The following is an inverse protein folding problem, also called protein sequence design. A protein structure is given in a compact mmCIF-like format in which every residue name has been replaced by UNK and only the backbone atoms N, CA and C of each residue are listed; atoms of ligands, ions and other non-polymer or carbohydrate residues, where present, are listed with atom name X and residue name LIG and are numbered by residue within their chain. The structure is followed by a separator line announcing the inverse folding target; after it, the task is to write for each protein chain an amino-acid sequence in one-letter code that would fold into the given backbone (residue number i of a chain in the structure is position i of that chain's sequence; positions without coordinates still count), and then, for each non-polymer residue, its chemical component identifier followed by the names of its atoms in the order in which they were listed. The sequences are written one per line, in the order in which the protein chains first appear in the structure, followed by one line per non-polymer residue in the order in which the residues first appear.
data_IF_423861106747
#
_entry.id   IF_423861106747
#
_cell.length_a   1.000
_cell.length_b   1.000
_cell.length_c   1.000
_cell.angle_alpha   90.00
_cell.angle_beta   90.00
_cell.angle_gamma   90.00
#
_symmetry.space_group_name_H-M   'P 1'
#
loop_
_entity.id
_entity.type
_entity.pdbx_description
1 polymer ?
#
# COMPACT_ATOMS: atom_id res chain seq x y z
N UNK A 1 26.82 -10.87 16.94
CA UNK A 1 25.36 -10.65 16.75
C UNK A 1 24.51 -11.74 15.73
N UNK A 2 23.47 -12.00 16.09
CA UNK A 2 22.99 -12.86 15.19
C UNK A 2 22.40 -12.25 13.84
N UNK A 3 22.91 -13.18 12.98
CA UNK A 3 22.67 -12.44 11.33
C UNK A 3 21.30 -12.10 11.19
N UNK A 4 21.18 -11.39 10.24
CA UNK A 4 19.81 -10.65 10.32
C UNK A 4 19.06 -11.68 9.17
N UNK A 5 18.03 -12.46 9.75
CA UNK A 5 17.27 -12.86 9.46
C UNK A 5 16.44 -13.44 8.37
N UNK A 6 16.75 -13.93 6.96
CA UNK A 6 16.36 -13.74 5.56
C UNK A 6 14.93 -12.91 5.31
N UNK A 7 14.86 -11.97 4.48
CA UNK A 7 13.43 -11.12 4.80
C UNK A 7 13.01 -11.84 3.70
N UNK A 8 11.37 -12.43 4.52
CA UNK A 8 10.80 -13.95 3.58
C UNK A 8 10.07 -12.88 2.41
N UNK A 9 8.78 -13.29 2.36
CA UNK A 9 7.52 -12.80 1.56
C UNK A 9 6.42 -11.86 2.25
N UNK A 10 6.32 -10.82 1.60
CA UNK A 10 4.78 -10.41 2.45
C UNK A 10 3.91 -10.98 1.43
N UNK A 11 2.63 -11.62 2.07
CA UNK A 11 1.64 -12.04 1.70
C UNK A 11 0.60 -11.28 2.10
N UNK A 12 -0.45 -10.72 1.30
CA UNK A 12 -1.87 -10.04 1.36
C UNK A 12 -3.31 -11.31 0.76
N UNK A 13 -3.62 -11.47 1.81
CA UNK A 13 -4.52 -12.47 1.64
C UNK A 13 -5.88 -11.48 1.01
N UNK A 14 -6.27 -11.93 -0.14
CA UNK A 14 -7.74 -10.90 -0.89
C UNK A 14 -8.40 -11.79 -1.58
N UNK A 15 -8.43 -12.85 -1.29
CA UNK A 15 -9.37 -14.13 -1.58
C UNK A 15 -10.60 -14.24 -1.35
N UNK A 16 -11.26 -13.66 -0.26
CA UNK A 16 -11.99 -13.78 0.68
C UNK A 16 -14.24 -13.37 -0.26
N UNK A 17 -14.91 -14.13 0.15
CA UNK A 17 -16.11 -13.80 -0.66
C UNK A 17 -16.62 -12.17 -0.35
N UNK A 18 -16.44 -11.93 0.83
CA UNK A 18 -16.68 -10.46 1.30
C UNK A 18 -17.92 -10.61 1.66
N UNK A 19 -18.93 -11.80 2.10
CA UNK A 19 -20.49 -11.75 2.17
C UNK A 19 -20.62 -10.69 2.81
N UNK A 20 -19.70 -10.31 4.42
CA UNK A 20 -20.73 -9.42 4.90
C UNK A 20 -20.06 -7.83 4.88
N UNK A 21 -19.61 -8.07 3.96
CA UNK A 21 -19.37 -6.60 3.19
C UNK A 21 -20.57 -6.20 2.04
N UNK A 22 -20.68 -7.29 1.09
CA UNK A 22 -21.68 -7.88 -0.14
C UNK A 22 -20.92 -7.11 -1.37
N UNK A 23 -19.35 -7.57 -0.84
CA UNK A 23 -18.80 -7.37 -2.20
C UNK A 23 -17.00 -8.13 -2.11
N UNK A 24 -17.07 -9.04 -2.94
CA UNK A 24 -15.86 -9.77 -3.13
C UNK A 24 -14.61 -8.97 -3.35
N UNK A 25 -14.80 -7.85 -3.76
CA UNK A 25 -13.34 -7.05 -4.46
C UNK A 25 -13.19 -6.17 -3.36
N UNK A 26 -13.87 -6.10 -2.19
CA UNK A 26 -13.75 -5.28 -0.57
C UNK A 26 -12.16 -4.79 -0.24
N UNK A 27 -11.26 -5.58 -1.19
CA UNK A 27 -9.77 -4.85 -0.80
C UNK A 27 -9.53 -3.82 -1.51
N UNK A 28 -10.40 -4.01 -3.05
CA UNK A 28 -10.29 -2.32 -3.48
C UNK A 28 -10.06 -1.12 -3.27
N UNK A 29 -11.85 -1.18 -1.90
CA UNK A 29 -12.28 -0.11 -1.13
C UNK A 29 -11.13 1.00 -0.36
N UNK A 30 -11.35 2.23 -1.09
CA UNK A 30 -10.59 3.11 -0.52
C UNK A 30 -10.95 3.01 1.18
N UNK A 31 -9.85 3.06 1.91
CA UNK A 31 -9.86 3.98 3.22
C UNK A 31 -9.01 4.96 3.72
N UNK A 32 -9.42 5.82 3.66
CA UNK A 32 -8.57 7.49 3.55
C UNK A 32 -8.13 7.97 2.55
N UNK A 33 -8.65 7.75 1.22
CA UNK A 33 -8.45 7.65 0.11
C UNK A 33 -7.45 6.22 -0.84
N UNK A 34 -7.38 5.60 -0.21
CA UNK A 34 -6.05 4.62 -0.62
C UNK A 34 -6.71 2.89 -0.18
N UNK A 35 -6.72 2.25 -1.26
CA UNK A 35 -7.33 0.84 -1.19
C UNK A 35 -6.48 0.41 -0.24
N UNK A 36 -7.41 -0.63 0.28
CA UNK A 36 -6.54 -1.00 1.91
C UNK A 36 -5.67 -2.25 1.29
N UNK A 37 -5.56 -2.87 0.10
CA UNK A 37 -4.50 -3.75 -0.30
C UNK A 37 -3.30 -2.89 -0.06
N UNK A 38 -3.20 -2.01 -0.70
CA UNK A 38 -2.04 -1.50 -0.84
C UNK A 38 -1.86 -0.66 0.62
N UNK A 39 -2.66 -0.10 1.46
CA UNK A 39 -2.23 -0.47 2.78
C UNK A 39 -1.73 -1.22 3.57
N UNK A 40 -2.00 -2.42 2.95
CA UNK A 40 -1.44 -3.64 3.78
C UNK A 40 -0.28 -3.90 3.24
N UNK A 41 0.32 -3.40 1.76
CA UNK A 41 1.16 -3.58 0.75
C UNK A 41 2.54 -3.04 1.41
N UNK A 42 1.83 -1.52 1.95
CA UNK A 42 2.87 -0.26 2.56
C UNK A 42 3.12 -0.72 3.71
N UNK A 43 2.42 -1.56 4.63
CA UNK A 43 3.05 -1.78 5.79
C UNK A 43 3.94 -3.16 5.72
N UNK A 44 3.69 -4.27 5.19
CA UNK A 44 4.68 -5.46 4.73
C UNK A 44 6.27 -5.02 4.11
N UNK A 45 6.37 -4.06 3.12
CA UNK A 45 7.23 -4.15 2.49
C UNK A 45 8.37 -3.89 2.92
N UNK A 46 8.14 -2.54 4.15
CA UNK A 46 9.66 -2.69 4.47
C UNK A 46 10.59 -3.90 5.68
N UNK A 47 10.10 -5.07 5.67
CA UNK A 47 10.13 -6.38 6.20
C UNK A 47 10.60 -7.41 5.73
N UNK A 48 10.10 -7.31 4.30
CA UNK A 48 10.23 -8.82 2.74
C UNK A 48 10.87 -8.29 1.66
N UNK A 49 11.48 -9.00 1.16
CA UNK A 49 12.05 -9.19 -0.10
C UNK A 49 11.17 -8.98 -1.16
N UNK A 50 10.25 -9.53 -1.23
CA UNK A 50 9.00 -9.08 -2.28
C UNK A 50 7.64 -9.54 -1.42
N UNK A 51 6.73 -8.99 -2.35
CA UNK A 51 5.21 -8.89 -1.99
C UNK A 51 4.39 -9.70 -2.98
N UNK A 52 3.33 -10.78 -2.41
CA UNK A 52 2.25 -11.70 -3.40
C UNK A 52 1.24 -11.31 -2.52
N UNK A 53 0.39 -11.31 -3.55
CA UNK A 53 -1.24 -10.91 -3.79
C UNK A 53 -1.95 -12.40 -3.51
N UNK A 54 -2.31 -13.39 -2.55
CA UNK A 54 -2.75 -14.68 -2.70
C UNK A 54 -4.40 -14.09 -2.49
N UNK A 55 -5.12 -14.80 -3.91
CA UNK A 55 -6.78 -14.21 -4.24
C UNK A 55 -7.33 -15.34 -4.73
N UNK A 56 -8.67 -15.03 -5.59
CA UNK A 56 -9.31 -16.63 -6.19
C UNK A 56 -9.05 -15.89 -7.78
N UNK A 57 -9.30 -16.99 -8.67
CA UNK A 57 -9.27 -16.38 -10.05
C UNK A 57 -10.44 -15.63 -10.49
N UNK A 58 -11.60 -15.60 -9.86
CA UNK A 58 -13.13 -14.80 -9.59
C UNK A 58 -12.18 -13.19 -9.49
N UNK A 59 -11.44 -12.97 -8.83
CA UNK A 59 -11.21 -11.78 -8.17
C UNK A 59 -10.24 -11.12 -9.61
N UNK A 60 -10.10 -10.80 -10.49
CA UNK A 60 -9.36 -10.31 -11.71
C UNK A 60 -8.97 -8.61 -11.58
N UNK A 61 -10.03 -8.19 -10.73
CA UNK A 61 -9.75 -6.72 -10.67
C UNK A 61 -8.33 -6.44 -9.43
N UNK A 62 -8.31 -7.75 -8.58
CA UNK A 62 -7.36 -7.79 -7.21
C UNK A 62 -6.12 -8.05 -8.01
N UNK A 63 -6.00 -8.96 -8.72
CA UNK A 63 -4.84 -9.72 -9.55
C UNK A 63 -4.18 -8.31 -10.31
N UNK A 64 -4.96 -7.54 -11.35
CA UNK A 64 -4.23 -6.62 -11.67
C UNK A 64 -3.99 -5.51 -11.21
N UNK A 65 -4.76 -5.00 -10.00
CA UNK A 65 -3.86 -4.02 -9.40
C UNK A 65 -2.76 -4.50 -8.54
N UNK A 66 -2.43 -5.43 -8.19
CA UNK A 66 -1.55 -6.44 -7.50
C UNK A 66 -0.21 -6.29 -8.95
N UNK A 67 -0.83 -6.61 -9.88
CA UNK A 67 0.52 -6.71 -11.15
C UNK A 67 0.71 -5.44 -11.57
N UNK A 68 -0.19 -4.14 -11.66
CA UNK A 68 0.08 -2.72 -11.50
C UNK A 68 0.99 -2.22 -10.90
N UNK A 69 1.32 -2.39 -9.37
CA UNK A 69 2.37 -2.86 -8.69
C UNK A 69 3.73 -3.24 -8.26
N UNK A 70 3.76 -4.41 -9.35
CA UNK A 70 4.60 -5.51 -9.53
C UNK A 70 4.71 -5.99 -8.19
N UNK A 71 3.61 -6.69 -8.01
CA UNK A 71 3.48 -7.48 -6.82
C UNK A 71 3.28 -8.67 -7.71
N UNK A 72 3.80 -10.30 -6.97
CA UNK A 72 3.53 -11.06 -7.88
C UNK A 72 1.81 -11.64 -7.04
N UNK A 73 1.16 -12.59 -8.31
CA UNK A 73 -0.11 -13.04 -8.00
C UNK A 73 -0.22 -14.55 -7.97
N UNK A 74 -0.18 -15.36 -6.98
CA UNK A 74 -0.83 -16.80 -6.66
C UNK A 74 -2.55 -17.01 -6.26
N UNK A 75 -3.10 -18.11 -6.87
CA UNK A 75 -4.24 -18.18 -6.67
C UNK A 75 -4.38 -19.73 -5.34
N UNK A 76 -5.27 -18.78 -4.87
CA UNK A 76 -6.13 -20.16 -3.63
C UNK A 76 -7.30 -20.58 -4.17
N UNK A 77 -7.84 -21.39 -3.01
CA UNK A 77 -9.54 -21.54 -3.42
C UNK A 77 -10.41 -20.39 -2.33
N UNK A 78 -9.83 -20.16 -1.47
CA UNK A 78 -10.78 -18.98 -1.16
C UNK A 78 -11.69 -19.29 0.00
N UNK A 79 -11.20 -20.04 0.50
CA UNK A 79 -12.44 -21.60 1.60
C UNK A 79 -12.10 -20.86 2.46
N UNK A 80 -11.22 -19.59 3.02
CA UNK A 80 -11.05 -18.77 4.65
C UNK A 80 -9.60 -19.02 4.90
N UNK A 81 -9.16 -18.14 5.98
CA UNK A 81 -7.85 -17.36 6.40
C UNK A 81 -6.81 -18.57 6.67
N UNK A 82 -7.07 -19.57 8.05
CA UNK A 82 -6.43 -21.03 8.11
C UNK A 82 -6.19 -21.48 6.76
N UNK A 83 -7.02 -21.90 5.68
CA UNK A 83 -7.02 -22.93 4.55
C UNK A 83 -5.87 -22.52 3.90
N UNK A 84 -6.27 -20.64 3.58
CA UNK A 84 -5.38 -20.20 2.55
C UNK A 84 -3.68 -20.12 3.03
N UNK A 85 -3.65 -19.86 4.15
CA UNK A 85 -2.58 -20.08 5.11
C UNK A 85 -1.86 -21.63 4.89
N UNK A 86 -2.63 -22.67 5.09
CA UNK A 86 -2.00 -23.66 4.68
C UNK A 86 -1.50 -24.10 3.05
N UNK A 87 -2.18 -23.40 2.46
CA UNK A 87 -1.79 -23.42 0.84
C UNK A 87 -0.32 -22.75 0.58
N UNK A 88 -0.08 -21.73 1.21
CA UNK A 88 0.99 -20.88 1.36
C UNK A 88 2.19 -20.98 2.22
N UNK A 89 2.18 -21.69 3.10
CA UNK A 89 3.62 -21.99 3.96
C UNK A 89 4.40 -22.92 3.07
N UNK A 90 4.42 -22.80 2.47
CA UNK A 90 5.27 -23.40 0.91
C UNK A 90 6.71 -22.18 0.83
N UNK A 91 5.82 -20.97 0.94
CA UNK A 91 6.22 -19.65 0.26
C UNK A 91 7.35 -18.99 1.62
N UNK A 92 7.46 -19.97 2.71
CA UNK A 92 8.19 -19.20 4.03
C UNK A 92 9.21 -19.36 3.49
N UNK A 93 10.28 -18.14 4.48
CA UNK A 93 9.88 -17.19 5.32
C UNK A 93 8.81 -16.75 5.09
N UNK A 94 7.54 -15.81 5.95
CA UNK A 94 6.36 -15.06 5.31
C UNK A 94 5.64 -14.92 6.56
N UNK A 95 5.41 -13.73 6.04
CA UNK A 95 4.37 -12.94 6.84
C UNK A 95 2.90 -12.55 5.83
N UNK A 96 1.84 -12.97 6.62
CA UNK A 96 0.75 -13.41 5.90
C UNK A 96 0.00 -12.20 6.69
N UNK A 97 -0.86 -11.32 5.79
CA UNK A 97 -2.04 -10.41 6.67
C UNK A 97 -3.07 -10.27 5.27
N UNK A 98 -4.34 -10.38 6.11
CA UNK A 98 -5.71 -9.90 5.57
C UNK A 98 -5.74 -8.59 4.95
N UNK A 99 -5.89 -8.70 3.36
CA UNK A 99 -6.25 -7.32 3.03
C UNK A 99 -7.00 -6.57 3.58
N UNK A 100 -7.68 -6.64 4.68
CA UNK A 100 -8.63 -6.04 5.53
C UNK A 100 -8.61 -5.10 6.63
N UNK A 101 -6.83 -5.01 7.17
CA UNK A 101 -6.74 -4.36 8.03
C UNK A 101 -5.43 -3.09 7.71
N UNK A 102 -7.07 -2.14 7.19
CA UNK A 102 -5.94 -1.07 6.91
C UNK A 102 -5.65 -0.06 7.71
N UNK A 103 -5.36 -0.19 8.90
CA UNK A 103 -4.10 0.45 9.68
C UNK A 103 -3.04 -0.34 10.50
N UNK A 104 -3.17 -1.64 9.46
CA UNK A 104 -1.49 -2.56 9.87
C UNK A 104 -0.55 -1.59 9.61
N UNK A 105 0.61 -1.49 10.26
CA UNK A 105 1.36 -0.56 10.21
C UNK A 105 2.73 -1.18 10.19
N UNK A 106 4.31 -0.78 10.27
CA UNK A 106 5.07 -1.83 9.66
C UNK A 106 5.92 -2.18 11.38
N UNK A 107 5.17 -1.22 12.69
CA UNK A 107 5.85 -1.72 13.45
C UNK A 107 4.84 -2.87 13.81
N UNK A 108 3.58 -3.06 13.59
CA UNK A 108 2.66 -4.50 14.09
C UNK A 108 3.32 -5.57 13.08
N UNK A 109 3.76 -5.48 11.75
CA UNK A 109 4.56 -6.46 11.30
C UNK A 109 6.16 -7.08 11.72
N UNK A 110 6.45 -5.76 12.03
CA UNK A 110 7.97 -6.18 12.83
C UNK A 110 7.75 -6.57 14.33
N UNK A 111 6.55 -6.97 15.09
CA UNK A 111 6.54 -7.24 16.51
C UNK A 111 6.24 -8.96 16.28
N UNK A 112 5.15 -8.90 15.00
CA UNK A 112 5.27 -10.68 15.14
C UNK A 112 6.08 -11.15 14.50
N UNK A 113 6.90 -10.72 13.33
CA UNK A 113 8.38 -11.14 13.11
C UNK A 113 9.24 -11.62 14.13
N UNK A 114 9.36 -11.01 15.47
CA UNK A 114 10.16 -11.10 16.30
C UNK A 114 10.20 -12.74 16.80
N UNK A 115 8.75 -13.30 16.64
CA UNK A 115 8.88 -14.68 17.28
C UNK A 115 9.46 -15.54 16.39
N UNK A 116 10.05 -16.78 17.08
CA UNK A 116 10.72 -17.95 16.46
C UNK A 116 9.63 -19.04 15.90
N UNK A 117 8.65 -19.81 15.96
CA UNK A 117 7.69 -20.14 15.31
C UNK A 117 7.10 -19.62 15.00
N UNK A 118 5.56 -20.31 14.49
CA UNK A 118 4.85 -19.47 14.02
C UNK A 118 3.61 -18.54 14.82
N UNK A 119 3.58 -17.53 14.71
CA UNK A 119 2.63 -16.43 15.34
C UNK A 119 1.92 -15.93 14.84
N UNK A 120 0.42 -15.53 15.31
CA UNK A 120 -0.88 -15.20 15.29
C UNK A 120 -1.22 -14.11 15.93
N UNK A 121 -1.28 -12.62 15.34
CA UNK A 121 -1.70 -11.80 15.85
C UNK A 121 -2.59 -11.92 16.34
N UNK A 122 -3.06 -11.13 17.88
CA UNK A 122 -4.14 -10.32 18.12
C UNK A 122 -4.73 -9.37 18.51
N UNK A 123 -5.95 -8.74 18.12
CA UNK A 123 -6.22 -7.59 19.05
C UNK A 123 -7.60 -7.38 19.55
N UNK A 124 -6.73 -7.00 21.29
CA UNK A 124 -8.16 -7.24 22.07
C UNK A 124 -7.74 -8.50 22.57
N UNK A 125 -7.36 -9.27 22.43
CA UNK A 125 -7.56 -10.99 22.55
C UNK A 125 -8.01 -11.57 21.80
N UNK A 126 -8.29 -11.09 19.97
CA UNK A 126 -8.99 -11.71 18.87
C UNK A 126 -7.87 -11.49 17.84
N UNK A 127 -8.36 -12.79 17.19
CA UNK A 127 -7.35 -12.83 16.13
C UNK A 127 -7.50 -11.91 14.77
N UNK A 128 -6.70 -11.60 14.86
CA UNK A 128 -6.64 -9.88 13.51
C UNK A 128 -6.60 -10.33 11.83
N UNK A 129 -6.36 -11.62 11.73
CA UNK A 129 -5.48 -12.06 10.19
C UNK A 129 -4.23 -11.35 10.09
N UNK A 130 -3.22 -11.27 11.07
CA UNK A 130 -2.20 -11.16 10.96
C UNK A 130 -1.22 -12.70 10.91
N UNK A 131 -0.15 -13.20 10.21
CA UNK A 131 0.52 -14.72 11.02
C UNK A 131 2.03 -14.22 10.57
N UNK A 132 2.81 -14.70 11.25
CA UNK A 132 4.18 -15.23 10.97
C UNK A 132 4.38 -16.34 10.60
N UNK A 133 4.87 -16.72 9.40
CA UNK A 133 5.42 -18.35 9.46
C UNK A 133 6.72 -17.81 8.86
N UNK A 134 8.01 -18.54 10.25
CA UNK A 134 9.48 -18.13 9.67
C UNK A 134 9.75 -19.30 9.49
N UNK A 135 9.62 -20.82 9.07
CA UNK A 135 9.85 -21.76 8.58
C UNK A 135 9.02 -22.66 7.73
N UNK A 136 8.09 -22.37 7.97
CA UNK A 136 6.46 -22.81 7.15
C UNK A 136 6.29 -24.06 8.33
N UNK A 137 6.63 -24.17 9.30
CA UNK A 137 5.99 -24.92 10.60
C UNK A 137 4.73 -24.34 10.90
N UNK A 138 3.73 -25.55 10.58
CA UNK A 138 2.17 -24.82 11.56
C UNK A 138 1.81 -25.76 13.04
N UNK A 139 2.92 -26.57 13.15
CA UNK A 139 2.75 -27.36 14.62
C UNK A 139 2.42 -26.49 15.53
N UNK A 140 3.98 -25.86 15.77
CA UNK A 140 4.45 -25.02 17.04
C UNK A 140 3.98 -23.17 16.39
N UNK A 141 3.14 -23.22 17.55
CA UNK A 141 2.47 -21.92 16.77
C UNK A 141 2.91 -20.64 18.63
N UNK A 142 2.41 -19.41 18.42
CA UNK A 142 2.06 -18.53 19.44
C UNK A 142 1.05 -17.38 19.14
N UNK A 143 0.52 -16.51 19.92
CA UNK A 143 0.06 -15.66 19.68
C UNK A 143 0.55 -14.28 20.38
N UNK A 144 0.44 -13.20 19.43
CA UNK A 144 1.19 -12.16 19.84
C UNK A 144 0.00 -10.61 19.35
N UNK A 145 0.17 -10.41 21.01
CA UNK A 145 -1.16 -8.85 21.09
C UNK A 145 -0.16 -8.27 20.46
N UNK A 146 -0.96 -7.00 19.80
CA UNK A 146 -0.65 -6.26 18.59
C UNK A 146 -1.28 -4.96 18.72
N UNK A 147 -2.29 -4.96 20.01
CA UNK A 147 -3.05 -3.88 20.43
C UNK A 147 -4.06 -3.95 19.42
N UNK A 148 -4.74 -2.39 19.67
CA UNK A 148 -6.28 -1.80 19.01
C UNK A 148 -5.92 -2.03 17.21
N UNK A 149 -6.35 -3.10 16.78
CA UNK A 149 -6.24 -3.10 15.24
C UNK A 149 -8.12 -3.19 14.86
N UNK A 150 -8.20 -2.41 13.53
CA UNK A 150 -9.30 -1.87 13.39
C UNK A 150 -9.35 -3.18 11.76
N UNK A 151 -10.63 -3.94 11.77
CA UNK A 151 -10.70 -5.34 10.70
C UNK A 151 -12.16 -4.67 10.19
N UNK A 152 -12.24 -4.19 8.67
CA UNK A 152 -13.03 -3.94 7.62
C UNK A 152 -13.55 -5.39 7.16
N UNK A 153 -14.80 -5.53 8.11
CA UNK A 153 -15.26 -6.80 7.67
C UNK A 153 -16.79 -6.65 6.66
N UNK A 154 -17.70 -5.15 7.25
CA UNK A 154 -18.65 -4.72 6.64
C UNK A 154 -18.46 -3.52 6.26
N UNK A 155 -19.33 -3.30 5.39
CA UNK A 155 -19.86 -1.37 5.04
C UNK A 155 -19.73 -0.72 6.22
N UNK A 156 -20.37 -1.40 7.37
CA UNK A 156 -20.42 0.15 8.68
C UNK A 156 -18.90 0.45 9.23
N UNK A 157 -18.34 -0.79 9.18
CA UNK A 157 -16.76 -0.97 9.40
C UNK A 157 -15.79 0.29 8.87
N UNK A 158 -16.23 -0.27 7.40
CA UNK A 158 -15.45 0.80 6.27
C UNK A 158 -16.22 2.08 6.30
N UNK A 159 -17.17 2.51 6.89
CA UNK A 159 -17.65 3.91 6.81
C UNK A 159 -17.12 4.59 8.17
N UNK A 160 -17.13 3.69 9.21
CA UNK A 160 -16.59 4.13 10.22
C UNK A 160 -15.04 4.57 10.46
N UNK A 161 -14.34 3.51 9.41
CA UNK A 161 -12.76 3.45 9.33
C UNK A 161 -12.10 5.36 8.58
N UNK A 162 -13.26 5.48 8.19
CA UNK A 162 -12.85 6.93 7.40
C UNK A 162 -12.85 8.05 8.69
N UNK A 163 -13.25 7.86 9.62
CA UNK A 163 -13.28 8.82 10.88
C UNK A 163 -12.34 8.93 11.66
N UNK A 164 -10.83 7.72 11.16
CA UNK A 164 -9.75 7.42 11.57
C UNK A 164 -8.88 8.00 10.70
N UNK A 165 -8.98 8.97 9.81
CA UNK A 165 -8.02 9.37 8.95
C UNK A 165 -6.90 10.39 9.36
N UNK A 166 -7.06 10.83 10.26
CA UNK A 166 -6.05 11.19 11.44
C UNK A 166 -5.01 10.06 11.38
N UNK A 167 -5.17 9.01 11.50
CA UNK A 167 -3.81 7.76 11.29
C UNK A 167 -2.81 8.16 10.25
N UNK A 168 -1.62 7.99 10.28
CA UNK A 168 -0.43 8.24 9.26
C UNK A 168 -1.25 6.76 8.48
N UNK A 169 -0.72 7.41 7.25
CA UNK A 169 -0.26 6.36 5.76
C UNK A 169 0.86 6.03 5.88
N UNK A 170 1.02 5.41 5.88
CA UNK A 170 2.47 4.71 5.15
C UNK A 170 2.84 4.26 3.87
N UNK A 171 4.00 4.98 3.28
CA UNK A 171 4.18 4.94 1.89
C UNK A 171 4.60 3.45 1.42
N UNK A 172 4.40 3.21 0.24
CA UNK A 172 5.18 2.07 -0.52
C UNK A 172 6.49 2.81 -1.29
N UNK A 173 7.43 2.33 -0.78
CA UNK A 173 9.19 2.65 -1.78
C UNK A 173 8.63 1.95 -3.43
N UNK A 174 8.70 2.98 -4.25
CA UNK A 174 8.50 3.31 -5.63
C UNK A 174 10.33 3.06 -6.29
N UNK A 175 10.03 2.50 -7.56
CA UNK A 175 10.95 3.61 -8.42
C UNK A 175 10.80 4.31 -8.94
N UNK A 176 11.06 5.30 -9.13
CA UNK A 176 10.96 6.84 -9.40
C UNK A 176 10.30 7.12 -11.09
N UNK A 177 11.33 6.11 -11.55
CA UNK A 177 11.10 6.33 -13.03
C UNK A 177 9.93 5.33 -13.81
N UNK A 178 9.06 4.30 -13.01
CA UNK A 178 7.31 4.04 -13.19
C UNK A 178 6.59 4.92 -13.58
N UNK A 179 6.69 6.35 -12.49
CA UNK A 179 5.66 7.21 -12.38
C UNK A 179 5.52 8.29 -13.65
N UNK A 180 3.96 8.51 -13.87
CA UNK A 180 3.52 9.38 -14.88
C UNK A 180 3.45 10.81 -14.22
N UNK A 181 4.71 11.93 -14.31
CA UNK A 181 4.00 12.75 -14.23
C UNK A 181 3.79 13.88 -15.60
N UNK A 182 2.67 14.96 -14.94
CA UNK A 182 1.96 15.49 -16.28
C UNK A 182 1.96 17.35 -15.65
N UNK A 183 3.15 17.31 -14.97
CA UNK A 183 3.79 19.12 -14.50
C UNK A 183 4.84 18.83 -14.83
N UNK A 184 5.26 20.08 -14.81
CA UNK A 184 6.31 20.76 -15.15
C UNK A 184 7.16 20.81 -13.68
N UNK A 185 8.34 21.49 -13.17
CA UNK A 185 8.77 21.04 -11.89
C UNK A 185 10.11 22.83 -12.04
N UNK A 186 10.11 23.76 -11.11
CA UNK A 186 10.66 25.21 -11.24
C UNK A 186 12.09 24.56 -9.90
N UNK A 187 12.89 24.94 -9.98
CA UNK A 187 14.09 24.71 -9.59
C UNK A 187 14.56 23.45 -8.96
N UNK A 188 14.88 23.58 -7.74
CA UNK A 188 15.16 22.15 -7.16
C UNK A 188 15.15 22.38 -5.88
N UNK A 189 14.41 21.53 -5.23
CA UNK A 189 13.86 21.02 -4.02
C UNK A 189 14.91 20.73 -2.57
N UNK A 190 15.16 21.51 -1.91
CA UNK A 190 16.11 21.06 -0.96
C UNK A 190 15.11 19.82 0.04
N UNK A 191 16.02 18.87 0.17
CA UNK A 191 15.11 17.87 0.84
C UNK A 191 16.25 17.52 2.07
N UNK A 192 15.62 17.65 3.08
CA UNK A 192 16.58 16.89 4.63
C UNK A 192 16.60 15.43 4.82
N UNK A 193 16.55 15.20 6.26
CA UNK A 193 16.93 13.73 6.17
C UNK A 193 16.12 12.96 6.57
N UNK A 194 14.58 13.31 6.25
CA UNK A 194 13.62 13.34 5.79
C UNK A 194 12.66 13.01 4.39
N UNK A 195 12.36 12.20 3.70
CA UNK A 195 11.80 12.31 2.58
C UNK A 195 10.17 11.89 2.67
N UNK A 196 9.27 13.15 2.65
CA UNK A 196 7.60 13.31 2.47
C UNK A 196 7.11 12.12 0.82
N UNK A 197 6.09 11.41 1.49
CA UNK A 197 6.02 10.85 0.60
C UNK A 197 5.07 11.79 -0.50
N UNK A 198 4.74 11.36 -2.20
CA UNK A 198 3.76 11.85 -2.97
C UNK A 198 3.01 11.13 -2.94
N UNK A 199 1.80 11.57 -3.86
CA UNK A 199 0.57 10.87 -3.63
C UNK A 199 0.26 10.67 -5.33
N UNK A 200 0.54 9.66 -5.64
CA UNK A 200 0.01 8.90 -6.89
C UNK A 200 -1.64 8.49 -7.39
N UNK A 201 -1.51 8.52 -8.17
CA UNK A 201 -3.03 7.35 -8.52
C UNK A 201 -3.25 5.38 -8.60
N UNK A 202 -3.69 5.61 -7.85
CA UNK A 202 -3.23 3.61 -7.52
C UNK A 202 -3.38 2.66 -8.62
N UNK A 203 -4.14 3.43 -9.71
CA UNK A 203 -4.90 2.41 -10.87
C UNK A 203 -3.80 2.57 -12.18
N UNK A 204 -3.07 4.32 -12.06
CA UNK A 204 -2.72 4.80 -13.62
C UNK A 204 -1.23 5.33 -13.22
N UNK A 205 -0.65 5.01 -11.87
CA UNK A 205 0.74 5.71 -11.91
C UNK A 205 0.82 6.89 -12.13
N UNK A 206 -0.13 7.99 -12.03
CA UNK A 206 0.09 9.15 -12.62
C UNK A 206 -0.09 9.91 -11.47
N UNK A 207 1.03 11.44 -11.39
CA UNK A 207 1.37 11.77 -10.32
C UNK A 207 0.23 12.75 -9.77
N UNK A 208 0.15 12.94 -8.58
CA UNK A 208 -1.46 13.76 -8.08
C UNK A 208 -0.76 14.98 -7.41
N UNK A 209 0.54 14.66 -6.32
CA UNK A 209 0.92 15.79 -5.90
C UNK A 209 2.66 15.24 -5.77
N UNK A 210 3.43 16.21 -5.66
CA UNK A 210 4.84 16.01 -5.31
C UNK A 210 5.62 15.76 -6.50
N UNK A 211 5.40 16.52 -7.81
CA UNK A 211 6.02 16.20 -8.88
C UNK A 211 7.42 17.11 -8.81
N UNK A 212 8.02 18.17 -7.66
CA UNK A 212 9.34 18.06 -7.56
C UNK A 212 10.29 17.09 -6.72
N UNK A 213 9.58 16.60 -5.76
CA UNK A 213 10.03 15.23 -4.96
C UNK A 213 10.49 13.91 -6.05
N UNK A 214 9.52 13.91 -6.88
CA UNK A 214 9.45 13.11 -7.95
C UNK A 214 11.06 13.33 -8.87
N UNK A 215 10.91 14.46 -9.23
CA UNK A 215 12.24 15.06 -9.98
C UNK A 215 13.53 14.62 -9.42
N UNK A 216 13.91 14.66 -7.77
CA UNK A 216 14.79 14.68 -7.00
C UNK A 216 15.42 13.42 -6.96
N UNK A 217 14.27 12.32 -6.86
CA UNK A 217 14.34 11.11 -6.62
C UNK A 217 15.17 10.38 -7.92
N UNK A 218 14.21 10.99 -8.49
CA UNK A 218 15.02 10.62 -10.55
C UNK A 218 16.65 10.84 -10.18
N UNK A 219 16.64 12.53 -10.15
CA UNK A 219 17.98 12.27 -10.23
C UNK A 219 19.24 12.21 -9.57
N UNK A 220 18.67 11.64 -8.51
CA UNK A 220 19.50 11.61 -7.18
C UNK A 220 19.64 9.75 -7.22
N UNK A 221 18.91 8.93 -8.14
CA UNK A 221 18.34 7.39 -8.40
C UNK A 221 17.95 6.87 -6.89
N UNK A 222 17.17 7.92 -5.81
CA UNK A 222 16.73 7.43 -4.64
C UNK A 222 14.99 7.01 -5.15
N UNK A 223 14.74 5.61 -4.52
CA UNK A 223 13.60 4.99 -4.75
C UNK A 223 12.47 6.09 -3.65
N UNK A 224 11.25 6.36 -4.16
CA UNK A 224 10.46 7.77 -3.74
C UNK A 224 9.36 7.09 -3.15
N UNK A 225 9.01 7.40 -1.50
CA UNK A 225 7.43 6.74 -0.92
C UNK A 225 6.94 7.52 -1.44
N UNK A 226 5.20 6.55 -2.08
CA UNK A 226 4.28 6.83 -2.78
C UNK A 226 3.26 6.71 -1.81
N UNK A 227 2.24 7.22 -2.24
CA UNK A 227 0.84 7.13 -1.42
C UNK A 227 0.19 6.60 -2.93
N UNK A 228 -0.63 5.29 -2.54
CA UNK A 228 -1.58 5.29 -4.04
C UNK A 228 -2.96 5.25 -3.46
N UNK A 229 -3.40 6.49 -3.99
CA UNK A 229 -4.65 7.42 -4.12
C UNK A 229 -5.65 6.63 -5.11
N UNK A 230 -6.83 6.69 -4.32
CA UNK A 230 -8.07 5.92 -5.66
C UNK A 230 -8.39 7.75 -6.26
N UNK A 231 -8.16 7.57 -7.04
CA UNK A 231 -8.44 9.20 -7.87
C UNK A 231 -10.19 9.70 -8.22
N UNK A 232 -10.31 8.13 -8.06
CA UNK A 232 -12.06 8.71 -8.59
C UNK A 232 -12.56 9.23 -6.72
N UNK A 233 -11.90 9.04 -5.80
CA UNK A 233 -12.26 9.83 -4.59
C UNK A 233 -11.80 11.22 -4.51
N UNK A 234 -11.09 11.80 -5.06
CA UNK A 234 -10.52 12.85 -4.91
C UNK A 234 -11.20 13.85 -5.86
N UNK A 235 -11.58 15.24 -5.23
CA UNK A 235 -11.75 16.50 -6.32
C UNK A 235 -10.36 16.97 -6.45
N UNK A 236 -10.83 17.58 -8.10
CA UNK A 236 -9.07 18.03 -8.78
C UNK A 236 -9.64 19.30 -9.23
N UNK A 237 -9.07 20.40 -9.22
CA UNK A 237 -9.43 21.64 -9.68
C UNK A 237 -7.77 21.94 -10.28
N UNK A 238 -7.89 22.99 -11.58
CA UNK A 238 -7.05 23.56 -11.76
C UNK A 238 -6.24 24.84 -11.14
N UNK A 239 -5.24 25.36 -11.85
CA UNK A 239 -4.45 26.59 -11.11
C UNK A 239 -5.53 27.66 -10.58
N UNK A 240 -5.97 27.90 -11.36
CA UNK A 240 -7.38 29.06 -11.21
C UNK A 240 -8.57 28.73 -10.01
N UNK A 241 -8.38 27.51 -9.79
CA UNK A 241 -9.51 27.34 -9.14
C UNK A 241 -10.83 26.85 -10.00
N UNK A 242 -10.78 26.36 -11.27
CA UNK A 242 -11.88 25.80 -11.94
C UNK A 242 -11.65 24.53 -12.19
N UNK A 243 -12.94 23.69 -11.96
CA UNK A 243 -12.88 22.12 -11.80
C UNK A 243 -12.27 22.05 -13.22
N UNK A 244 -11.14 20.80 -13.11
CA UNK A 244 -10.54 19.88 -14.45
C UNK A 244 -10.87 18.80 -14.61
N UNK A 245 -10.85 17.90 -15.97
CA UNK A 245 -11.30 16.86 -16.09
C UNK A 245 -10.06 16.01 -15.46
N UNK A 246 -10.64 15.03 -14.30
CA UNK A 246 -9.25 13.64 -14.46
C UNK A 246 -8.84 12.84 -15.32
N UNK A 247 -9.91 12.89 -16.53
CA UNK A 247 -9.49 12.26 -18.00
C UNK A 247 -8.60 13.24 -18.90
N UNK A 248 -8.66 14.51 -18.60
CA UNK A 248 -7.36 14.90 -19.01
C UNK A 248 -5.77 14.84 -18.73
N UNK A 249 -6.01 15.26 -17.26
CA UNK A 249 -4.85 14.80 -16.17
C UNK A 249 -4.27 13.04 -16.50
N UNK A 250 -4.97 12.24 -16.62
CA UNK A 250 -4.65 11.23 -17.03
C UNK A 250 -4.31 10.65 -18.52
N UNK A 251 -5.04 11.76 -19.31
CA UNK A 251 -4.30 11.54 -20.61
C UNK A 251 -3.46 12.43 -20.69
N UNK A 252 -3.24 13.54 -20.37
CA UNK A 252 -1.44 14.38 -20.37
C UNK A 252 -0.60 13.42 -19.69
N UNK A 253 -0.75 13.01 -18.59
CA UNK A 253 0.02 11.58 -18.17
C UNK A 253 0.73 10.86 -19.05
N UNK A 254 -0.80 9.80 -19.35
CA UNK A 254 -0.30 9.10 -20.77
C UNK A 254 0.60 9.17 -21.32
N UNK A 255 0.92 10.40 -22.32
CA UNK A 255 1.01 10.93 -23.41
C UNK A 255 2.23 11.41 -23.18
N UNK A 256 3.22 11.58 -21.76
CA UNK A 256 4.07 12.36 -21.54
C UNK A 256 3.95 14.31 -21.80
N UNK A 257 2.31 14.12 -21.80
CA UNK A 257 2.74 15.66 -22.09
C UNK A 257 2.32 16.64 -21.01
N UNK A 258 2.63 17.50 -20.79
CA UNK A 258 2.55 18.76 -19.37
C UNK A 258 1.69 20.15 -19.47
N UNK A 259 1.23 19.76 -18.64
CA UNK A 259 0.00 20.96 -18.51
C UNK A 259 0.91 22.33 -17.86
N UNK A 260 1.90 21.91 -17.43
CA UNK A 260 2.51 23.64 -16.86
C UNK A 260 2.64 23.25 -15.35
N UNK A 261 3.76 24.04 -14.59
CA UNK A 261 3.81 23.85 -13.16
C UNK A 261 2.62 24.12 -12.03
N UNK A 262 2.49 23.62 -11.47
CA UNK A 262 1.37 23.30 -10.09
C UNK A 262 0.39 23.33 -11.26
N UNK A 263 0.02 22.74 -12.42
CA UNK A 263 -1.28 23.13 -13.35
C UNK A 263 -2.63 22.72 -12.26
N UNK A 264 -2.09 21.72 -11.63
CA UNK A 264 -3.83 20.66 -11.07
C UNK A 264 -3.56 20.74 -9.26
N UNK A 265 -4.68 20.66 -8.68
CA UNK A 265 -4.62 20.15 -7.50
C UNK A 265 -5.23 19.27 -6.99
N UNK A 266 -4.96 18.51 -6.12
CA UNK A 266 -5.75 17.09 -5.55
C UNK A 266 -6.39 17.40 -4.35
N UNK A 267 -7.63 17.15 -3.94
CA UNK A 267 -8.16 16.82 -2.64
C UNK A 267 -8.71 16.14 -2.20
N UNK A 268 -8.66 15.43 -1.07
CA UNK A 268 -9.39 14.24 -0.46
C UNK A 268 -10.27 14.77 0.50
N UNK A 269 -11.23 14.95 0.44
CA UNK A 269 -12.26 15.27 1.33
C UNK A 269 -11.99 17.06 1.73
N UNK A 270 -12.03 17.83 0.94
CA UNK A 270 -11.76 18.77 1.20
C UNK A 270 -10.47 19.56 1.55
N UNK A 271 -9.42 18.23 1.82
CA UNK A 271 -8.06 18.23 2.73
C UNK A 271 -7.14 18.60 1.43
N UNK A 272 -6.20 18.96 1.30
CA UNK A 272 -5.50 19.22 -0.29
C UNK A 272 -4.06 17.81 0.00
N UNK A 273 -3.93 16.74 -1.21
CA UNK A 273 -2.95 16.21 -0.58
C UNK A 273 -1.81 15.99 -0.06
N UNK A 274 -1.26 17.11 0.16
CA UNK A 274 -0.06 17.77 0.58
C UNK A 274 -0.35 17.94 2.52
N UNK A 275 -1.45 17.98 2.52
CA UNK A 275 -1.82 18.43 4.23
C UNK A 275 -2.21 17.08 4.87
N UNK A 276 -2.73 16.21 3.97
CA UNK A 276 -2.90 14.51 4.75
C UNK A 276 -1.51 13.94 5.44
N UNK A 277 -1.68 13.35 6.39
CA UNK A 277 -1.14 12.39 7.81
C UNK A 277 -0.37 11.41 6.71
N UNK A 278 0.73 11.87 5.97
CA UNK A 278 1.16 10.45 5.50
C UNK A 278 2.30 10.19 6.27
N UNK A 279 3.29 9.33 6.66
CA UNK A 279 4.19 9.02 7.48
C UNK A 279 5.35 9.36 6.57
N UNK A 280 6.57 10.46 7.10
CA UNK A 280 8.25 10.47 6.13
C UNK A 280 8.95 9.35 6.27
N UNK A 281 9.65 9.30 5.61
CA UNK A 281 10.80 7.89 5.42
C UNK A 281 12.13 8.77 5.29
N UNK A 282 13.15 7.66 6.40
CA UNK A 282 14.38 8.49 6.28
C UNK A 282 15.13 7.68 5.33
N UNK A 283 15.68 8.95 4.70
CA UNK A 283 16.53 8.69 3.46
C UNK A 283 17.15 7.79 3.95
N UNK A 284 18.46 7.61 4.89
CA UNK A 284 19.14 6.20 5.24
C UNK A 284 18.66 5.08 5.04
N UNK A 285 16.77 5.20 5.23
CA UNK A 285 16.19 3.85 5.64
C UNK A 285 15.72 3.38 4.15
N UNK A 286 15.91 3.90 3.21
CA UNK A 286 15.15 3.84 1.82
C UNK A 286 16.29 2.69 1.00
N UNK A 287 17.75 3.30 1.38
CA UNK A 287 18.89 2.49 0.67
C UNK A 287 19.18 0.99 1.37
N UNK A 288 19.07 0.00 0.08
CA UNK A 288 18.85 -1.39 0.22
C UNK A 288 17.78 -2.14 0.47
N UNK A 289 16.81 -1.12 -0.24
CA UNK A 289 15.04 -1.84 0.15
C UNK A 289 14.90 -1.92 -1.67
N UNK A 290 14.08 -3.12 -2.24
CA UNK A 290 13.93 -3.34 -3.31
C UNK A 290 12.40 -2.65 -3.68
N UNK A 291 12.44 -1.34 -4.20
CA UNK A 291 11.58 -0.85 -4.77
C UNK A 291 10.78 -1.03 -5.88
N UNK A 292 9.30 -1.01 -5.59
CA UNK A 292 8.03 -1.49 -6.41
C UNK A 292 8.69 -1.09 -7.45
N UNK A 293 7.75 -1.49 -8.70
CA UNK A 293 7.66 -0.67 -9.87
C UNK A 293 6.24 -0.70 -10.40
N UNK A 294 5.58 0.82 -10.76
CA UNK A 294 4.70 1.02 -11.37
C UNK A 294 3.76 1.03 -12.48
N UNK A 295 3.80 -0.01 -13.41
CA UNK A 295 3.08 -0.06 -14.73
C UNK A 295 1.57 -0.59 -14.87
N UNK A 296 0.82 0.39 -14.67
CA UNK A 296 -0.28 0.09 -15.63
C UNK A 296 -0.69 -0.28 -17.14
N UNK A 297 -1.01 -1.59 -17.41
CA UNK A 297 -1.20 -1.92 -18.69
C UNK A 297 -1.22 -1.16 -19.41
#
# INVERSE_FOLDING_TARGET
MPSPRPRGVGIILAGGRGTRFGDPLKCLKPVCGVPMLLRVAAALQPHVEKLVVATTKGHGPIAWLAETWGMDVVYTEGRGYERDVKQLAELAPAVIAACDLPFLTPSHVRRIMSSDVMATGLSEGEPVGLTWLPNGDLDEWTTVELGSLVNVNSREDWLRSESLCSRPTYPLLVDPNTLLPHEDVEGEVEIGEYLRPIAVDAWSCVVLDGHHRLAYAKRHGIALPVVPMSYSALDVYAKDGAPISKLEVLSAAARGAVMGVRATRHFYRGIHLSALNHASVKISEIAGRHPLVCSPI
#
